data_IF_860087810593
#
_entry.id   IF_860087810593
#
_cell.length_a   1.000
_cell.length_b   1.000
_cell.length_c   1.000
_cell.angle_alpha   90.00
_cell.angle_beta   90.00
_cell.angle_gamma   90.00
#
_symmetry.space_group_name_H-M   'P 1'
#
loop_
_entity.id
_entity.type
_entity.pdbx_description
1 polymer ?
#
# COMPACT_ATOMS: atom_id res chain seq x y z
N UNK A 1 -5.37 13.59 23.85
CA UNK A 1 -4.15 12.84 23.79
C UNK A 1 -4.84 11.98 22.75
N UNK A 2 -6.28 11.62 22.25
CA UNK A 2 -6.80 10.42 21.63
C UNK A 2 -6.03 9.96 19.91
N UNK A 3 -5.04 8.98 20.03
CA UNK A 3 -4.46 8.58 18.77
C UNK A 3 -5.60 7.37 18.55
N UNK A 4 -5.81 7.40 17.32
CA UNK A 4 -5.89 6.25 16.03
C UNK A 4 -6.16 4.77 16.88
N UNK A 5 -5.24 4.21 17.54
CA UNK A 5 -5.29 3.15 18.41
C UNK A 5 -6.82 3.04 19.33
N UNK A 6 -7.53 3.71 20.05
CA UNK A 6 -8.95 3.21 20.47
C UNK A 6 -9.99 3.00 19.57
N UNK A 7 -10.41 3.61 18.38
CA UNK A 7 -11.09 2.75 17.68
C UNK A 7 -11.16 1.53 16.65
N UNK A 8 -9.72 0.94 16.64
CA UNK A 8 -9.44 -0.41 16.27
C UNK A 8 -10.17 -1.33 17.06
N UNK A 9 -10.26 -0.85 18.29
CA UNK A 9 -10.65 -2.19 18.94
C UNK A 9 -11.40 -3.21 20.03
N UNK A 10 -13.05 -2.62 19.33
CA UNK A 10 -13.99 -3.70 19.57
C UNK A 10 -14.26 -4.36 17.98
N UNK A 11 -14.33 -3.35 17.09
CA UNK A 11 -14.97 -4.27 15.67
C UNK A 11 -14.17 -5.19 15.00
N UNK A 12 -13.18 -5.53 15.94
CA UNK A 12 -11.89 -6.99 16.09
C UNK A 12 -12.32 -8.18 16.48
N UNK A 13 -13.76 -8.45 17.08
CA UNK A 13 -13.79 -9.07 18.08
C UNK A 13 -14.41 -10.27 17.64
N UNK A 14 -15.18 -10.40 16.20
CA UNK A 14 -16.13 -11.59 15.97
C UNK A 14 -15.68 -12.03 14.55
N UNK A 15 -15.38 -11.93 13.73
CA UNK A 15 -15.42 -12.99 12.32
C UNK A 15 -14.40 -13.02 11.57
N UNK A 16 -13.91 -12.05 11.36
CA UNK A 16 -13.35 -11.15 9.33
C UNK A 16 -11.59 -10.44 10.36
N UNK A 17 -11.16 -11.44 11.69
CA UNK A 17 -10.47 -11.14 12.36
C UNK A 17 -8.80 -11.52 12.04
N UNK A 18 -8.79 -12.28 10.88
CA UNK A 18 -6.96 -12.66 10.51
C UNK A 18 -6.37 -11.35 9.54
N UNK A 19 -7.37 -10.14 8.73
CA UNK A 19 -7.06 -9.99 7.85
C UNK A 19 -7.91 -7.95 8.80
N UNK A 20 -7.23 -7.15 9.14
CA UNK A 20 -8.02 -6.40 9.15
C UNK A 20 -8.96 -6.00 8.22
N UNK A 21 -10.16 -5.62 8.88
CA UNK A 21 -11.63 -4.69 8.15
C UNK A 21 -10.92 -3.23 7.46
N UNK A 22 -11.47 -3.31 6.23
CA UNK A 22 -11.02 -2.19 5.21
C UNK A 22 -12.55 -2.18 5.17
N UNK A 23 -13.17 -1.06 4.70
CA UNK A 23 -14.28 -0.64 4.57
C UNK A 23 -14.47 -1.09 3.20
N UNK A 24 -15.89 -1.33 2.15
CA UNK A 24 -16.26 -1.81 1.14
C UNK A 24 -15.51 -0.96 0.43
N UNK A 25 -14.77 -1.77 -0.58
CA UNK A 25 -14.08 -1.10 -1.93
C UNK A 25 -15.45 -0.60 -2.38
N UNK A 26 -15.18 0.96 -2.98
CA UNK A 26 -15.58 1.93 -3.49
C UNK A 26 -16.01 1.83 -5.09
N UNK A 27 -15.05 1.36 -5.89
CA UNK A 27 -14.66 1.32 -6.47
C UNK A 27 -14.09 0.11 -7.06
N UNK A 28 -14.81 -0.31 -8.17
CA UNK A 28 -14.05 -2.24 -8.81
C UNK A 28 -13.01 -2.07 -9.47
N UNK A 29 -11.65 -2.56 -8.97
CA UNK A 29 -10.65 -2.94 -9.31
C UNK A 29 -10.66 -3.24 -11.03
N UNK A 30 -11.38 -4.21 -11.64
CA UNK A 30 -11.75 -4.63 -12.99
C UNK A 30 -11.85 -3.54 -13.83
N UNK A 31 -12.37 -2.45 -13.33
CA UNK A 31 -12.66 -1.41 -14.09
C UNK A 31 -11.77 -0.06 -14.43
N UNK A 32 -10.54 -0.41 -13.74
CA UNK A 32 -8.58 -0.06 -14.00
C UNK A 32 -7.90 -0.99 -14.83
N UNK A 33 -7.38 -0.55 -15.85
CA UNK A 33 -6.16 -0.86 -16.84
C UNK A 33 -4.75 -1.06 -15.56
N UNK A 34 -4.67 -0.45 -14.83
CA UNK A 34 -3.38 -0.24 -14.07
C UNK A 34 -4.51 0.58 -12.73
N UNK A 35 -3.63 -0.04 -11.27
CA UNK A 35 -3.87 0.48 -9.84
C UNK A 35 -2.79 0.35 -9.43
N UNK A 36 -2.24 1.65 -8.64
CA UNK A 36 -1.78 2.03 -7.86
C UNK A 36 -1.95 1.76 -6.39
N UNK A 37 -1.06 0.99 -5.50
CA UNK A 37 -1.13 0.34 -4.17
C UNK A 37 0.10 1.35 -3.51
N UNK A 38 -0.97 2.24 -2.27
CA UNK A 38 0.43 2.47 -1.55
C UNK A 38 0.31 2.10 0.20
N UNK A 39 1.57 1.92 0.51
CA UNK A 39 1.50 0.92 2.38
C UNK A 39 2.41 1.91 2.43
N UNK A 40 2.13 2.86 4.20
CA UNK A 40 3.12 2.49 4.94
C UNK A 40 4.14 1.21 4.86
N UNK A 41 4.94 1.56 6.07
CA UNK A 41 5.89 0.54 6.28
C UNK A 41 5.28 0.40 7.77
N UNK A 42 5.05 -0.67 8.50
CA UNK A 42 5.01 -0.70 9.59
C UNK A 42 5.59 -2.11 10.00
N UNK A 43 6.57 -2.12 11.41
CA UNK A 43 7.57 -2.98 11.68
C UNK A 43 8.39 -3.87 10.19
N UNK A 44 8.92 -3.06 9.21
CA UNK A 44 8.96 -3.52 7.97
C UNK A 44 8.21 -4.52 7.12
N UNK A 45 7.18 -3.86 7.45
CA UNK A 45 5.74 -5.04 6.56
C UNK A 45 4.72 -4.01 6.09
N UNK A 46 4.35 -4.39 4.70
CA UNK A 46 3.33 -3.71 4.52
C UNK A 46 1.80 -3.73 5.35
N UNK A 47 1.33 -2.55 5.80
CA UNK A 47 0.03 -1.97 6.87
C UNK A 47 -0.66 -3.33 6.84
N UNK A 48 -1.73 -3.25 7.29
CA UNK A 48 -2.36 -4.42 7.78
C UNK A 48 -3.60 -4.11 6.78
N UNK A 49 -3.97 -2.94 6.68
CA UNK A 49 -5.33 -2.55 5.59
C UNK A 49 -5.19 -2.89 4.02
N UNK A 50 -3.69 -2.74 3.61
CA UNK A 50 -3.02 -2.97 2.64
C UNK A 50 -3.07 -4.08 1.88
N UNK A 51 -2.41 -5.21 3.27
CA UNK A 51 -2.49 -6.35 3.06
C UNK A 51 -4.05 -7.38 2.87
N UNK A 52 -4.86 -6.75 3.82
CA UNK A 52 -6.36 -7.23 3.48
C UNK A 52 -6.36 -6.67 1.60
N UNK A 53 -6.12 -6.01 1.33
CA UNK A 53 -6.79 -5.21 -0.10
C UNK A 53 -6.16 -6.41 -0.83
N UNK A 54 -4.83 -6.42 -0.78
CA UNK A 54 -4.33 -7.13 -1.44
C UNK A 54 -4.63 -8.75 -1.68
N UNK A 55 -4.41 -9.19 -0.39
CA UNK A 55 -5.02 -10.78 -0.27
C UNK A 55 -6.45 -10.74 -0.95
N UNK A 56 -7.59 -9.89 -0.92
CA UNK A 56 -8.89 -10.36 -1.29
C UNK A 56 -8.94 -9.14 -2.88
N UNK A 57 -8.16 -8.59 -2.95
CA UNK A 57 -8.62 -8.21 -4.40
C UNK A 57 -7.13 -8.09 -5.40
N UNK A 58 -6.15 -8.47 -4.96
CA UNK A 58 -5.00 -8.61 -5.96
C UNK A 58 -4.97 -9.14 -6.81
N UNK A 59 -5.40 -10.15 -6.96
CA UNK A 59 -5.83 -11.38 -7.92
C UNK A 59 -6.62 -10.49 -9.66
N UNK A 60 -6.83 -9.72 -9.07
CA UNK A 60 -8.29 -9.15 -9.84
C UNK A 60 -7.25 -7.47 -10.61
N UNK A 61 -6.29 -7.19 -10.36
CA UNK A 61 -5.43 -6.10 -10.96
C UNK A 61 -4.93 -6.19 -11.85
N UNK A 62 -4.99 -5.60 -13.29
CA UNK A 62 -4.79 -6.03 -14.34
C UNK A 62 -3.03 -5.85 -14.35
N UNK A 63 -2.81 -4.39 -13.82
CA UNK A 63 -1.40 -4.02 -13.73
C UNK A 63 -1.91 -3.21 -12.53
N UNK A 64 -0.12 -3.58 -12.05
CA UNK A 64 -0.47 -2.69 -10.27
C UNK A 64 1.11 -1.73 -10.51
N UNK A 65 1.14 -0.85 -9.47
CA UNK A 65 2.52 0.14 -9.06
C UNK A 65 2.16 0.07 -7.67
N UNK A 66 3.41 0.22 -7.42
CA UNK A 66 3.30 0.41 -5.71
C UNK A 66 4.57 0.99 -5.30
N UNK A 67 4.17 2.16 -4.35
CA UNK A 67 4.94 3.09 -3.33
C UNK A 67 4.41 2.62 -1.92
N UNK A 68 5.74 2.85 -1.06
CA UNK A 68 5.93 2.89 0.09
C UNK A 68 6.29 4.81 0.78
N UNK A 69 5.52 4.45 1.81
CA UNK A 69 6.46 5.74 2.81
C UNK A 69 6.91 4.85 4.14
N UNK A 70 8.36 5.35 4.35
CA UNK A 70 9.06 4.61 5.74
C UNK A 70 9.93 5.51 6.37
N UNK A 71 10.25 5.20 7.88
CA UNK A 71 11.28 6.33 8.39
C UNK A 71 12.44 5.87 8.12
N UNK A 72 12.89 4.57 7.90
CA UNK A 72 14.64 3.56 7.82
C UNK A 72 14.48 2.94 6.48
N UNK A 73 13.31 2.06 6.31
CA UNK A 73 13.91 1.38 4.84
C UNK A 73 12.49 0.28 5.08
N UNK A 74 11.96 0.40 3.33
CA UNK A 74 10.92 -0.64 3.16
C UNK A 74 11.54 -2.14 2.35
N UNK A 75 12.78 -2.71 2.63
CA UNK A 75 13.54 -3.71 1.68
C UNK A 75 13.21 -4.52 0.96
N UNK A 76 11.56 -4.85 2.35
CA UNK A 76 10.98 -6.14 1.77
C UNK A 76 9.43 -5.63 1.69
N UNK A 77 9.03 -4.53 1.45
CA UNK A 77 7.33 -4.18 0.99
C UNK A 77 6.69 -4.53 0.17
N UNK A 78 7.69 -4.47 -1.01
CA UNK A 78 7.45 -4.65 -2.29
C UNK A 78 7.53 -6.08 -2.84
N UNK A 79 8.15 -6.89 -2.13
CA UNK A 79 8.02 -8.32 -2.34
C UNK A 79 6.90 -8.87 -1.82
N UNK A 80 6.81 -8.56 -0.77
CA UNK A 80 5.15 -8.63 0.21
C UNK A 80 4.03 -8.63 -0.52
N UNK A 81 3.99 -7.15 -1.37
CA UNK A 81 3.17 -6.78 -2.05
C UNK A 81 2.77 -7.36 -3.37
N UNK A 82 3.78 -7.43 -4.12
CA UNK A 82 4.14 -8.65 -5.43
C UNK A 82 3.25 -9.85 -4.97
N UNK A 83 3.93 -10.69 -4.02
CA UNK A 83 3.21 -11.98 -3.11
C UNK A 83 2.17 -12.31 -3.25
N UNK A 84 0.84 -10.62 -3.06
CA UNK A 84 -0.23 -10.62 -2.75
C UNK A 84 -0.69 -10.38 -4.03
N UNK A 85 -0.06 -9.78 -5.21
CA UNK A 85 -1.07 -9.50 -6.24
C UNK A 85 -0.41 -10.45 -7.50
N UNK A 86 0.11 -9.35 -8.05
CA UNK A 86 1.01 -9.28 -9.49
C UNK A 86 2.62 -8.52 -9.50
N UNK A 87 3.51 -8.73 -10.26
CA UNK A 87 5.17 -8.18 -10.41
C UNK A 87 4.63 -6.45 -10.68
N UNK A 88 5.06 -5.92 -9.99
CA UNK A 88 4.63 -4.35 -10.21
C UNK A 88 5.06 -3.58 -11.28
N UNK A 89 4.78 -2.57 -11.96
CA UNK A 89 5.07 -2.19 -13.42
C UNK A 89 6.40 -0.80 -12.88
N UNK A 90 6.29 -0.19 -11.60
CA UNK A 90 7.43 0.76 -11.18
C UNK A 90 6.65 0.84 -9.10
N UNK A 91 7.52 1.02 -8.80
CA UNK A 91 7.83 1.06 -7.47
C UNK A 91 8.63 2.22 -7.27
N UNK A 92 7.94 2.68 -5.85
CA UNK A 92 7.84 3.84 -5.63
C UNK A 92 8.50 3.82 -3.73
N UNK A 93 9.88 3.98 -3.35
CA UNK A 93 9.81 3.98 -2.07
C UNK A 93 10.23 5.86 -1.77
N UNK A 94 9.65 6.51 -0.57
CA UNK A 94 9.79 7.80 -0.34
C UNK A 94 9.83 7.73 1.46
N UNK A 95 10.83 7.84 1.66
CA UNK A 95 11.82 8.05 3.26
C UNK A 95 11.22 9.28 3.82
N UNK A 96 10.58 9.60 5.16
CA UNK A 96 10.68 10.17 6.08
C UNK A 96 11.45 11.50 5.71
N UNK A 97 12.66 11.33 5.75
CA UNK A 97 13.58 12.93 5.48
C UNK A 97 13.34 12.94 4.19
N UNK A 98 12.93 12.49 2.90
CA UNK A 98 12.71 12.82 1.74
C UNK A 98 11.42 13.47 1.58
N UNK A 99 10.53 13.20 2.65
CA UNK A 99 9.00 13.96 2.57
C UNK A 99 9.56 15.10 3.15
N UNK A 100 10.13 15.05 4.31
CA UNK A 100 10.88 16.47 4.87
C UNK A 100 11.58 17.02 4.04
N UNK A 101 12.31 17.07 2.88
CA UNK A 101 12.98 17.94 2.54
C UNK A 101 12.72 18.47 1.02
N UNK A 102 11.52 17.80 0.52
CA UNK A 102 10.36 17.75 -0.74
C UNK A 102 11.37 16.98 -1.76
N UNK A 103 12.26 16.61 -2.12
CA UNK A 103 13.02 15.45 -2.58
C UNK A 103 11.86 14.48 -3.15
N UNK A 104 11.07 14.01 -2.46
CA UNK A 104 10.16 12.43 -2.83
C UNK A 104 9.23 13.44 -3.88
N UNK A 105 9.63 14.66 -4.56
CA UNK A 105 8.34 15.23 -5.51
C UNK A 105 8.87 14.97 -7.08
N UNK A 106 10.43 14.86 -7.44
CA UNK A 106 11.15 14.26 -7.90
C UNK A 106 11.12 12.75 -8.23
N UNK A 107 11.65 11.99 -7.09
CA UNK A 107 10.58 10.73 -7.31
C UNK A 107 9.78 10.30 -7.64
N UNK A 108 8.51 11.01 -7.45
CA UNK A 108 7.06 10.94 -7.88
C UNK A 108 7.11 11.50 -9.58
N UNK A 109 7.75 12.08 -9.87
CA UNK A 109 7.84 12.16 -11.34
C UNK A 109 8.24 11.24 -12.01
N UNK A 110 9.44 11.02 -11.68
CA UNK A 110 9.83 9.89 -12.21
C UNK A 110 9.46 8.13 -12.24
N UNK A 111 8.62 8.69 -11.21
CA UNK A 111 7.53 7.12 -10.74
C UNK A 111 6.48 7.23 -12.04
N UNK A 112 6.02 8.47 -12.30
CA UNK A 112 4.93 8.46 -13.16
C UNK A 112 5.16 8.48 -14.48
N UNK A 113 6.45 8.54 -15.00
CA UNK A 113 7.27 8.51 -16.41
C UNK A 113 7.21 7.04 -16.22
N UNK A 114 7.37 6.25 -15.60
CA UNK A 114 7.31 4.54 -15.05
C UNK A 114 5.96 4.30 -15.36
N UNK A 115 5.21 4.83 -14.73
CA UNK A 115 3.97 4.26 -14.89
C UNK A 115 3.21 4.62 -16.07
N UNK A 116 3.41 5.32 -16.76
CA UNK A 116 3.19 6.18 -17.91
C UNK A 116 3.38 5.37 -19.24
N UNK A 117 4.59 4.97 -19.17
CA UNK A 117 5.62 4.45 -20.01
C UNK A 117 4.95 2.82 -21.02
#
# INVERSE_FOLDING_TARGET
>A
RAGVFGFLKCGFEVLFKKLPEIEPIKNNPDEYDLVIVGSPTWAGRVSSPVRTYLTSYGHRLKKVAFFTTCSASGDKIFSQMEELSSPPAAVLEVKEKELQSGEFLKKVEDFTKTVKG
#
